data_IF_974860720579
#
_entry.id   IF_974860720579
#
_cell.length_a   1.000
_cell.length_b   1.000
_cell.length_c   1.000
_cell.angle_alpha   90.00
_cell.angle_beta   90.00
_cell.angle_gamma   90.00
#
_symmetry.space_group_name_H-M   'P 1'
#
loop_
_entity.id
_entity.type
_entity.pdbx_description
1 polymer ?
#
# COMPACT_ATOMS: atom_id res chain seq x y z
N UNK A 1 9.45 -13.34 -19.14
CA UNK A 1 9.65 -11.88 -17.82
C UNK A 1 10.39 -12.56 -16.66
N UNK A 2 10.96 -12.22 -16.67
CA UNK A 2 12.11 -12.37 -15.20
C UNK A 2 11.70 -11.82 -13.77
N UNK A 3 11.58 -12.17 -12.48
CA UNK A 3 11.69 -11.85 -11.22
C UNK A 3 12.97 -12.11 -10.48
N UNK A 4 13.58 -11.15 -9.66
CA UNK A 4 14.52 -11.45 -8.54
C UNK A 4 14.21 -10.59 -7.57
N UNK A 5 14.34 -11.36 -5.88
CA UNK A 5 14.60 -11.24 -5.34
C UNK A 5 15.99 -10.34 -4.48
N UNK A 6 15.58 -9.11 -3.89
CA UNK A 6 16.98 -9.04 -3.58
C UNK A 6 17.10 -8.27 -2.06
N UNK A 7 15.96 -8.23 -1.61
CA UNK A 7 14.94 -7.82 -0.12
C UNK A 7 14.16 -8.79 -0.17
N UNK A 8 13.73 -9.64 0.97
CA UNK A 8 12.54 -10.28 1.44
C UNK A 8 12.27 -9.47 2.93
N UNK A 9 12.84 -8.54 3.98
CA UNK A 9 13.00 -8.31 5.34
C UNK A 9 11.42 -7.24 5.55
N UNK A 10 11.06 -7.01 6.40
CA UNK A 10 10.20 -5.97 6.76
C UNK A 10 10.75 -5.06 7.77
N UNK A 11 10.57 -3.92 7.94
CA UNK A 11 10.69 -2.80 9.14
C UNK A 11 12.00 -2.86 9.40
N UNK A 12 12.98 -3.43 9.40
CA UNK A 12 14.63 -3.04 9.39
C UNK A 12 14.94 -4.28 8.54
N UNK A 13 16.35 -3.90 8.32
CA UNK A 13 17.91 -4.72 7.69
C UNK A 13 18.00 -5.56 9.48
N UNK A 14 17.98 -7.31 8.82
CA UNK A 14 18.05 -7.99 9.96
C UNK A 14 19.29 -9.03 9.31
N UNK A 15 20.69 -8.18 9.19
CA UNK A 15 21.60 -9.38 8.77
C UNK A 15 22.62 -10.42 9.48
N UNK A 16 22.50 -11.10 9.43
CA UNK A 16 23.16 -11.87 10.42
C UNK A 16 23.16 -13.77 9.95
N UNK A 17 23.71 -14.99 11.13
CA UNK A 17 23.77 -16.40 10.54
C UNK A 17 22.31 -16.46 10.78
N UNK A 18 21.05 -16.09 11.66
CA UNK A 18 19.69 -16.48 11.64
C UNK A 18 18.67 -16.14 10.80
N UNK A 19 19.70 -15.37 9.96
CA UNK A 19 18.89 -14.71 8.65
C UNK A 19 19.12 -14.87 6.88
N UNK A 20 20.55 -16.05 6.69
CA UNK A 20 21.33 -16.51 5.70
C UNK A 20 20.32 -16.93 4.74
N UNK A 21 19.60 -17.92 5.15
CA UNK A 21 18.57 -18.88 4.02
C UNK A 21 17.65 -17.51 3.72
N UNK A 22 17.02 -16.71 4.31
CA UNK A 22 16.27 -15.92 3.17
C UNK A 22 16.31 -14.92 3.31
N UNK A 23 17.23 -14.15 3.94
CA UNK A 23 18.00 -12.63 3.42
C UNK A 23 17.41 -11.86 4.83
N UNK A 24 18.70 -10.90 5.14
CA UNK A 24 18.25 -9.93 6.02
C UNK A 24 18.34 -8.43 5.33
N UNK A 25 18.45 -8.14 3.85
CA UNK A 25 17.67 -6.88 3.62
C UNK A 25 16.35 -6.58 3.25
N UNK A 26 15.95 -5.26 3.71
CA UNK A 26 14.67 -5.11 3.09
C UNK A 26 14.05 -4.83 1.68
N UNK A 27 13.08 -4.66 1.46
CA UNK A 27 12.25 -4.75 0.09
C UNK A 27 12.66 -4.08 -0.51
N UNK A 28 13.13 -4.73 -1.55
CA UNK A 28 13.31 -4.93 -3.08
C UNK A 28 13.13 -6.24 -4.01
N UNK A 29 12.58 -5.88 -4.66
CA UNK A 29 12.41 -6.93 -6.30
C UNK A 29 12.71 -5.74 -7.30
N UNK A 30 13.39 -6.74 -8.24
CA UNK A 30 13.44 -6.55 -9.60
C UNK A 30 12.75 -7.37 -10.21
N UNK A 31 11.92 -6.83 -11.04
CA UNK A 31 11.17 -7.38 -12.61
C UNK A 31 12.34 -6.71 -13.92
N UNK A 32 12.10 -7.68 -14.35
CA UNK A 32 12.72 -7.56 -15.90
C UNK A 32 11.79 -7.98 -17.36
N UNK A 33 11.56 -7.58 -18.34
CA UNK A 33 10.12 -7.56 -19.30
C UNK A 33 10.91 -8.23 -20.43
N UNK A 34 10.80 -8.87 -21.12
CA UNK A 34 11.37 -9.81 -22.08
C UNK A 34 11.91 -8.35 -23.80
N UNK A 35 11.52 -7.06 -23.39
CA UNK A 35 11.68 -6.25 -24.10
C UNK A 35 12.90 -5.27 -23.25
N UNK A 36 13.50 -5.82 -22.37
CA UNK A 36 14.16 -5.36 -21.53
C UNK A 36 14.01 -4.29 -20.65
N UNK A 37 12.54 -3.83 -20.45
CA UNK A 37 12.26 -2.69 -19.25
C UNK A 37 12.55 -3.48 -17.86
N UNK A 38 13.12 -2.41 -16.60
CA UNK A 38 13.49 -2.35 -15.63
C UNK A 38 12.40 -1.75 -14.55
N UNK A 39 11.56 -2.74 -14.25
CA UNK A 39 10.71 -1.95 -13.27
C UNK A 39 11.66 -2.65 -11.30
N UNK A 40 11.55 -1.76 -10.60
CA UNK A 40 12.09 -1.99 -9.12
C UNK A 40 10.69 -1.95 -8.34
N UNK A 41 10.68 -3.11 -7.80
CA UNK A 41 9.26 -2.67 -6.77
C UNK A 41 10.58 -2.51 -5.26
N UNK A 42 9.83 -1.15 -4.66
CA UNK A 42 10.41 -0.45 -3.29
C UNK A 42 11.76 -0.52 -3.94
N UNK A 43 12.95 0.10 -2.58
CA UNK A 43 14.33 0.78 -2.96
C UNK A 43 14.68 0.74 -1.20
N UNK A 44 14.68 -0.61 -0.78
CA UNK A 44 14.97 -0.92 0.87
C UNK A 44 16.36 -0.95 0.12
N UNK A 45 16.68 -2.02 1.40
CA UNK A 45 18.27 -2.11 1.39
C UNK A 45 18.66 -3.32 0.66
N UNK A 46 17.76 -3.57 0.04
CA UNK A 46 18.47 -4.90 -0.90
C UNK A 46 18.48 -4.15 -2.14
N UNK A 47 18.49 -2.64 -2.34
CA UNK A 47 18.69 -2.18 -3.71
C UNK A 47 20.29 -1.79 -3.86
N UNK A 48 21.10 -1.88 -2.65
CA UNK A 48 22.22 -1.96 -2.75
C UNK A 48 22.86 -3.44 -3.42
N UNK A 49 22.81 -4.57 -3.26
CA UNK A 49 23.46 -5.66 -4.12
C UNK A 49 22.18 -5.53 -5.39
N UNK A 50 21.52 -5.59 -5.47
CA UNK A 50 20.97 -4.94 -6.96
C UNK A 50 21.59 -3.89 -8.00
N UNK A 51 21.84 -2.90 -7.45
CA UNK A 51 22.87 -1.79 -7.93
C UNK A 51 24.13 -2.31 -8.09
N UNK A 52 24.97 -3.23 -7.40
CA UNK A 52 25.93 -3.46 -7.29
C UNK A 52 25.80 -5.00 -8.52
N UNK A 53 24.96 -5.68 -8.83
CA UNK A 53 24.54 -6.65 -9.73
C UNK A 53 24.62 -6.26 -11.24
N UNK A 54 23.52 -4.75 -11.58
CA UNK A 54 23.55 -3.89 -12.47
C UNK A 54 24.62 -3.40 -13.42
N UNK A 55 25.56 -3.03 -11.99
CA UNK A 55 26.72 -2.42 -12.64
C UNK A 55 27.54 -3.52 -13.29
N UNK A 56 27.41 -4.86 -12.66
CA UNK A 56 28.10 -6.09 -12.88
C UNK A 56 28.09 -6.36 -14.01
N UNK A 57 26.95 -5.65 -15.08
CA UNK A 57 26.56 -6.20 -16.53
C UNK A 57 27.17 -5.65 -17.32
N UNK A 58 27.63 -4.52 -17.33
CA UNK A 58 28.63 -3.86 -17.87
C UNK A 58 27.69 -3.41 -19.08
N UNK A 59 26.50 -2.56 -18.95
CA UNK A 59 25.68 -2.13 -19.70
C UNK A 59 25.94 -0.79 -19.65
N UNK A 60 26.06 0.11 -20.83
CA UNK A 60 26.62 1.36 -21.08
C UNK A 60 25.40 2.45 -20.67
N UNK A 61 24.27 2.16 -20.23
CA UNK A 61 23.54 2.87 -19.33
C UNK A 61 22.02 1.72 -19.07
N UNK A 62 21.55 2.37 -17.71
CA UNK A 62 20.89 1.62 -17.41
C UNK A 62 19.63 2.85 -17.49
N UNK A 63 18.34 2.35 -17.35
CA UNK A 63 16.66 3.35 -17.29
C UNK A 63 16.06 2.60 -16.35
N UNK A 64 16.13 2.89 -15.03
CA UNK A 64 15.18 1.89 -14.23
C UNK A 64 14.04 2.63 -13.98
N UNK A 65 12.82 1.95 -13.57
CA UNK A 65 11.85 2.41 -13.17
C UNK A 65 11.61 1.46 -11.72
N UNK A 66 11.38 2.62 -10.67
CA UNK A 66 11.04 2.32 -9.21
C UNK A 66 10.24 2.56 -8.80
N UNK A 67 8.68 1.78 -8.78
CA UNK A 67 7.72 2.03 -8.45
C UNK A 67 7.89 1.47 -6.50
N UNK A 68 7.68 2.60 -5.58
CA UNK A 68 7.43 2.46 -4.18
C UNK A 68 6.43 2.32 -3.95
N UNK A 69 5.69 1.53 -3.23
CA UNK A 69 4.44 0.78 -2.22
C UNK A 69 4.00 2.14 -1.78
N UNK A 70 5.20 2.43 -0.79
CA UNK A 70 5.13 4.15 0.23
C UNK A 70 6.59 3.92 0.50
N UNK A 71 6.87 5.52 1.09
CA UNK A 71 7.74 6.15 2.06
C UNK A 71 7.76 5.42 3.13
N UNK A 72 7.85 4.58 4.11
CA UNK A 72 8.40 4.07 5.32
C UNK A 72 9.54 4.06 4.51
N UNK A 73 10.51 3.30 5.86
CA UNK A 73 12.51 3.64 5.16
C UNK A 73 12.73 1.67 5.09
N UNK A 74 12.13 1.10 5.49
CA UNK A 74 12.40 -0.14 4.75
C UNK A 74 12.13 -0.29 3.48
N UNK A 75 11.46 0.87 3.15
CA UNK A 75 11.19 1.27 1.33
C UNK A 75 12.16 1.96 0.72
N UNK A 76 12.92 2.55 0.87
CA UNK A 76 13.35 4.09 0.30
C UNK A 76 14.72 3.86 1.29
N UNK A 77 15.39 3.30 2.37
CA UNK A 77 16.38 3.47 3.01
C UNK A 77 17.56 2.99 2.18
N UNK A 78 17.73 2.16 1.01
CA UNK A 78 18.54 1.77 0.27
C UNK A 78 18.97 2.58 -1.54
N UNK A 79 17.81 3.56 -1.18
CA UNK A 79 18.45 4.61 -2.09
C UNK A 79 19.48 5.61 -2.38
N UNK A 80 20.04 5.85 -1.39
CA UNK A 80 20.93 6.19 -0.98
C UNK A 80 22.26 5.50 -1.47
N UNK A 81 21.98 4.33 -1.62
CA UNK A 81 23.32 3.34 -1.77
C UNK A 81 23.17 2.56 -3.08
N UNK A 82 21.42 3.07 -3.96
CA UNK A 82 21.59 2.24 -5.30
C UNK A 82 22.51 3.34 -6.33
N UNK A 83 23.45 2.80 -6.40
CA UNK A 83 25.22 3.17 -7.36
C UNK A 83 24.98 3.57 -8.78
N UNK A 84 24.09 2.88 -9.17
CA UNK A 84 22.71 3.30 -10.58
C UNK A 84 22.30 5.07 -10.98
N UNK A 85 22.19 5.14 -9.56
CA UNK A 85 21.98 6.73 -9.85
C UNK A 85 23.44 7.67 -9.66
N UNK A 86 24.25 7.04 -9.28
CA UNK A 86 25.68 7.69 -9.68
C UNK A 86 26.54 7.60 -10.67
N UNK A 87 25.90 7.07 -11.78
CA UNK A 87 26.07 7.14 -13.18
C UNK A 87 25.53 7.88 -14.16
N UNK A 88 26.89 9.09 -15.19
CA UNK A 88 26.20 9.72 -15.93
C UNK A 88 25.63 8.57 -16.82
N UNK A 89 24.64 9.24 -17.71
CA UNK A 89 24.05 8.62 -18.70
C UNK A 89 22.54 7.49 -18.31
N UNK A 90 23.08 7.13 -16.74
CA UNK A 90 21.24 6.61 -16.48
C UNK A 90 20.46 7.88 -16.16
N UNK A 91 19.08 6.58 -16.18
CA UNK A 91 18.40 7.66 -15.73
C UNK A 91 17.46 6.45 -14.86
N UNK A 92 16.60 7.08 -14.01
CA UNK A 92 15.65 6.89 -12.80
C UNK A 92 14.52 7.53 -12.72
N UNK A 93 13.22 6.62 -13.26
CA UNK A 93 12.17 7.14 -12.92
C UNK A 93 11.64 6.73 -11.92
N UNK A 94 10.87 7.43 -10.40
CA UNK A 94 10.67 6.97 -9.29
C UNK A 94 9.44 7.32 -9.45
N UNK A 95 8.38 6.34 -8.83
CA UNK A 95 6.41 6.49 -9.07
C UNK A 95 6.56 6.01 -7.72
N UNK A 96 5.17 6.60 -6.87
CA UNK A 96 4.95 6.56 -5.53
C UNK A 96 3.27 6.87 -5.54
N UNK A 97 2.61 6.41 -4.75
CA UNK A 97 1.75 7.08 -4.43
C UNK A 97 1.47 8.67 -4.22
N UNK A 98 0.34 9.23 -4.60
CA UNK A 98 0.59 10.54 -4.07
C UNK A 98 -0.43 10.92 -2.96
N UNK A 99 0.18 11.86 -2.42
CA UNK A 99 -0.85 12.59 -1.21
C UNK A 99 0.06 12.10 0.25
N UNK A 100 1.33 12.18 -0.11
CA UNK A 100 2.52 12.46 1.12
C UNK A 100 2.45 14.04 1.51
N UNK A 101 2.74 14.01 2.93
CA UNK A 101 3.22 15.49 3.45
C UNK A 101 4.43 16.39 2.53
N UNK A 102 5.15 15.33 2.38
CA UNK A 102 6.16 16.22 1.11
C UNK A 102 6.09 16.04 -0.34
N UNK A 103 6.63 16.41 -0.85
CA UNK A 103 6.73 15.49 -2.04
C UNK A 103 7.78 14.37 -2.07
N UNK A 104 7.85 13.67 -3.26
CA UNK A 104 8.47 12.00 -3.18
C UNK A 104 9.94 12.70 -3.27
N UNK A 105 10.46 13.50 -4.08
CA UNK A 105 11.63 14.46 -4.18
C UNK A 105 12.13 15.06 -2.86
N UNK A 106 11.33 15.84 -1.96
CA UNK A 106 11.31 16.02 -0.61
C UNK A 106 12.22 14.77 0.64
N UNK A 107 11.23 14.29 0.06
CA UNK A 107 11.24 12.74 0.99
C UNK A 107 12.69 11.78 0.74
N UNK A 108 12.99 11.76 -0.69
CA UNK A 108 14.44 11.06 -0.77
C UNK A 108 15.59 12.47 -0.50
N UNK A 109 15.34 13.16 -0.88
CA UNK A 109 16.64 14.57 -0.37
C UNK A 109 16.39 14.81 0.96
N UNK A 110 15.68 14.35 1.90
CA UNK A 110 15.36 14.43 3.39
C UNK A 110 16.53 13.45 3.87
N UNK A 111 16.65 12.12 3.31
CA UNK A 111 17.63 11.00 3.58
C UNK A 111 18.98 11.20 2.87
N UNK A 112 18.94 12.07 2.20
CA UNK A 112 20.22 12.44 1.67
C UNK A 112 20.78 13.88 2.04
N UNK A 113 20.70 14.30 2.92
CA UNK A 113 20.80 15.54 3.91
C UNK A 113 22.67 15.21 3.85
N UNK A 114 23.25 16.19 3.87
CA UNK A 114 24.61 16.51 3.99
C UNK A 114 25.19 15.71 5.39
N UNK A 115 23.89 15.84 6.14
CA UNK A 115 24.23 15.63 8.29
C UNK A 115 24.14 14.03 7.88
N UNK A 116 23.22 13.35 6.80
CA UNK A 116 23.00 11.83 7.11
C UNK A 116 23.98 11.27 5.64
N UNK A 117 24.43 12.25 4.74
CA UNK A 117 24.74 11.30 3.74
C UNK A 117 25.80 12.42 2.57
N UNK A 118 26.83 11.94 2.33
CA UNK A 118 27.97 12.89 1.84
C UNK A 118 27.69 13.68 0.52
N UNK A 119 26.58 12.98 -0.40
CA UNK A 119 26.23 13.59 -1.68
C UNK A 119 24.45 13.87 -1.28
N UNK A 120 24.15 15.04 -1.34
CA UNK A 120 22.75 15.40 -1.65
C UNK A 120 22.35 14.88 -3.23
N UNK A 121 20.78 14.50 -3.26
CA UNK A 121 20.16 14.46 -4.26
C UNK A 121 20.41 14.97 -5.54
N UNK A 122 20.15 16.24 -5.53
CA UNK A 122 20.49 17.24 -6.59
C UNK A 122 22.43 17.22 -7.10
N UNK A 123 23.12 16.55 -6.40
CA UNK A 123 24.42 16.09 -7.33
C UNK A 123 24.47 14.53 -7.81
N UNK A 124 23.60 14.17 -7.62
CA UNK A 124 23.27 12.76 -8.41
C UNK A 124 23.22 12.87 -9.92
N UNK A 125 24.68 12.55 -10.63
CA UNK A 125 24.88 12.63 -12.69
C UNK A 125 23.69 11.87 -13.24
N UNK A 126 22.88 11.15 -12.60
CA UNK A 126 21.63 10.09 -13.38
C UNK A 126 20.89 11.21 -13.16
N UNK A 127 19.77 11.25 -14.67
CA UNK A 127 18.31 11.83 -14.84
C UNK A 127 17.85 11.14 -13.89
N UNK A 128 17.20 11.98 -12.88
CA UNK A 128 15.91 11.51 -11.92
C UNK A 128 14.52 12.22 -12.16
N UNK A 129 13.63 11.72 -12.40
CA UNK A 129 12.03 11.89 -12.59
C UNK A 129 11.37 11.42 -11.43
N UNK A 130 10.43 12.13 -10.97
CA UNK A 130 9.25 11.92 -9.93
C UNK A 130 8.09 11.86 -10.16
N UNK A 131 7.10 10.91 -10.42
CA UNK A 131 6.05 10.79 -10.56
C UNK A 131 4.90 10.04 -9.25
N UNK A 132 3.79 10.84 -9.47
CA UNK A 132 2.81 10.74 -8.42
C UNK A 132 1.38 9.65 -8.95
N UNK A 133 1.17 8.11 -8.08
CA UNK A 133 0.48 7.81 -8.56
C UNK A 133 -0.91 7.61 -7.71
N UNK A 134 -1.63 7.83 -8.59
CA UNK A 134 -3.25 7.06 -7.87
C UNK A 134 -3.45 5.89 -8.39
N UNK A 135 -4.64 5.49 -8.00
CA UNK A 135 -5.15 4.25 -8.21
C UNK A 135 -5.52 4.46 -9.58
N UNK A 136 -5.45 3.42 -10.69
CA UNK A 136 -5.65 3.26 -11.79
C UNK A 136 -4.79 2.53 -13.11
N UNK A 137 -5.21 2.81 -14.27
CA UNK A 137 -4.40 2.33 -15.08
C UNK A 137 -2.75 3.33 -15.51
N UNK A 138 -1.60 2.72 -15.42
CA UNK A 138 -0.78 3.67 -16.25
C UNK A 138 0.28 2.40 -16.75
N UNK A 139 1.33 3.43 -17.36
CA UNK A 139 2.24 2.74 -18.53
C UNK A 139 3.28 3.17 -18.21
N UNK A 140 4.65 2.23 -17.46
CA UNK A 140 5.72 2.48 -17.46
C UNK A 140 6.83 1.42 -17.96
N UNK A 141 7.51 2.09 -18.91
CA UNK A 141 8.44 1.60 -20.22
C UNK A 141 7.05 1.42 -21.19
N UNK A 142 7.05 -0.54 -21.27
CA UNK A 142 6.40 -0.79 -22.18
C UNK A 142 5.09 -1.75 -21.51
N UNK A 143 5.40 -2.00 -20.53
CA UNK A 143 4.10 -2.53 -19.34
C UNK A 143 3.19 -1.71 -19.03
N UNK A 144 2.27 -2.51 -18.63
CA UNK A 144 1.16 -1.96 -17.95
C UNK A 144 0.77 -2.59 -16.55
N UNK A 145 0.83 -0.88 -16.31
CA UNK A 145 0.51 -1.34 -14.72
C UNK A 145 -0.78 -0.55 -13.91
N UNK A 146 -1.27 -1.80 -13.37
CA UNK A 146 -2.52 -1.19 -12.77
C UNK A 146 -2.23 -1.38 -11.14
N UNK A 147 -2.53 -0.02 -10.43
CA UNK A 147 -2.34 1.00 -9.12
C UNK A 147 -3.28 0.68 -8.36
N UNK A 148 -3.59 -0.16 -7.21
CA UNK A 148 -4.47 -0.15 -6.35
C UNK A 148 -4.21 0.66 -4.31
N UNK A 149 -4.71 0.97 -3.94
CA UNK A 149 -4.53 1.27 -2.64
C UNK A 149 -4.75 -0.16 -2.31
N UNK A 150 -3.70 0.08 -1.27
CA UNK A 150 -3.84 -1.04 -0.02
C UNK A 150 -4.27 -0.82 1.50
N UNK A 151 -4.50 -1.45 2.27
CA UNK A 151 -4.66 -1.41 3.37
C UNK A 151 -3.75 -1.21 4.35
N UNK A 152 -3.09 0.02 4.84
CA UNK A 152 -1.97 -0.11 5.79
C UNK A 152 -2.05 1.39 6.01
N UNK A 153 -1.65 1.89 7.06
CA UNK A 153 -1.60 2.96 8.33
C UNK A 153 -0.79 4.13 7.03
N UNK A 154 0.36 3.87 6.42
CA UNK A 154 0.65 5.15 5.37
C UNK A 154 -0.34 4.69 4.10
N UNK A 155 -0.02 5.64 3.38
CA UNK A 155 -0.89 5.90 1.84
C UNK A 155 0.41 4.53 0.52
N UNK A 156 -0.22 3.71 0.43
CA UNK A 156 -0.06 2.57 0.21
C UNK A 156 -0.51 2.01 -1.32
N UNK A 157 0.64 1.65 -1.95
CA UNK A 157 0.33 1.12 -3.47
C UNK A 157 0.52 0.25 -3.60
N UNK A 158 -0.40 -1.08 -3.77
CA UNK A 158 -0.14 -2.53 -4.66
C UNK A 158 -0.37 -1.86 -6.40
N UNK A 159 0.83 -3.13 -6.63
CA UNK A 159 0.92 -2.92 -8.23
C UNK A 159 0.78 -4.40 -8.92
N UNK A 160 -0.30 -3.92 -10.13
CA UNK A 160 -0.41 -4.76 -11.39
C UNK A 160 0.83 -5.16 -12.46
N UNK A 161 1.62 -5.49 -12.98
CA UNK A 161 2.33 -5.39 -14.09
C UNK A 161 1.76 -6.78 -14.93
N UNK A 162 1.22 -6.34 -16.23
CA UNK A 162 1.14 -7.42 -17.47
C UNK A 162 1.77 -6.79 -18.70
N UNK A 163 2.76 -7.85 -18.68
CA UNK A 163 3.95 -7.30 -19.98
C UNK A 163 3.83 -9.06 -20.44
N UNK A 164 4.63 -9.26 -21.64
CA UNK A 164 5.12 -10.43 -22.03
C UNK A 164 3.70 -11.62 -21.78
N UNK A 165 2.31 -10.82 -21.74
CA UNK A 165 1.77 -12.25 -21.53
C UNK A 165 1.55 -12.94 -20.02
N UNK A 166 2.21 -12.50 -19.17
CA UNK A 166 2.67 -12.45 -18.12
C UNK A 166 1.85 -11.83 -17.00
N UNK A 167 1.18 -11.65 -15.74
CA UNK A 167 0.41 -11.16 -14.49
C UNK A 167 1.51 -11.62 -13.54
N UNK A 168 2.16 -10.46 -13.07
CA UNK A 168 3.11 -9.82 -11.91
C UNK A 168 2.26 -9.15 -10.84
N UNK A 169 1.83 -9.48 -9.80
CA UNK A 169 1.40 -8.28 -9.10
C UNK A 169 2.38 -8.73 -7.65
N UNK A 170 2.48 -7.38 -6.83
CA UNK A 170 3.07 -6.57 -5.80
C UNK A 170 2.21 -6.16 -4.89
N UNK A 171 2.09 -6.50 -3.57
CA UNK A 171 1.00 -6.40 -2.86
C UNK A 171 1.44 -6.32 -1.14
N UNK A 172 2.95 -5.62 -0.95
CA UNK A 172 3.45 -5.20 0.22
C UNK A 172 3.34 -4.30 0.85
N UNK A 173 3.05 -4.73 2.21
CA UNK A 173 2.06 -3.71 3.54
C UNK A 173 0.81 -3.72 3.06
N UNK A 174 0.14 -4.76 3.73
CA UNK A 174 -1.49 -4.69 3.66
C UNK A 174 -1.89 -5.71 4.73
N UNK A 175 -2.73 -4.96 5.37
CA UNK A 175 -3.54 -5.63 6.44
C UNK A 175 -5.63 -6.41 5.83
N UNK A 176 -5.69 -7.19 6.41
CA UNK A 176 -7.20 -7.65 5.98
C UNK A 176 -7.77 -6.18 6.71
N UNK A 177 -9.10 -6.55 5.56
CA UNK A 177 -10.39 -5.37 6.37
C UNK A 177 -10.94 -5.72 7.02
N UNK A 178 -10.93 -7.10 7.39
CA UNK A 178 -12.07 -7.82 8.21
C UNK A 178 -10.92 -9.22 8.95
N UNK A 179 -11.85 -9.26 10.11
CA UNK A 179 -11.03 -10.54 10.87
C UNK A 179 -11.49 -11.78 10.94
N UNK A 180 -12.50 -11.83 9.79
CA UNK A 180 -13.20 -13.00 9.15
C UNK A 180 -13.29 -12.73 7.29
N UNK A 181 -12.38 -13.68 6.70
CA UNK A 181 -12.06 -13.84 5.54
C UNK A 181 -13.61 -14.53 4.61
N UNK A 182 -14.37 -15.29 5.64
CA UNK A 182 -15.30 -15.68 4.86
C UNK A 182 -16.55 -15.51 5.43
N UNK A 183 -17.90 -15.34 4.62
CA UNK A 183 -19.29 -15.59 5.36
C UNK A 183 -19.76 -16.66 6.03
N UNK A 184 -20.14 -16.26 6.45
CA UNK A 184 -20.78 -17.56 7.59
C UNK A 184 -21.71 -18.71 6.62
N UNK A 185 -22.67 -17.63 5.52
CA UNK A 185 -23.48 -18.40 4.96
C UNK A 185 -23.21 -18.78 3.77
N UNK A 186 -21.77 -18.91 3.26
CA UNK A 186 -21.46 -19.19 2.17
C UNK A 186 -20.22 -20.29 2.06
N UNK A 187 -20.15 -20.97 1.27
CA UNK A 187 -18.77 -21.88 0.88
C UNK A 187 -17.50 -21.32 0.75
N UNK A 188 -16.29 -21.62 1.38
CA UNK A 188 -15.41 -20.97 1.15
C UNK A 188 -14.50 -21.02 0.26
N UNK A 189 -13.44 -19.95 -0.28
CA UNK A 189 -12.97 -20.94 -1.38
C UNK A 189 -13.12 -19.96 -3.33
N UNK A 190 -13.94 -19.22 -2.75
CA UNK A 190 -14.17 -18.10 -3.96
C UNK A 190 -14.31 -16.70 -4.25
N UNK A 191 -13.95 -15.57 -4.40
CA UNK A 191 -14.10 -14.33 -4.47
C UNK A 191 -15.74 -13.82 -3.57
N UNK A 192 -16.49 -14.44 -4.59
CA UNK A 192 -17.93 -13.82 -4.21
C UNK A 192 -18.05 -14.32 -2.49
N UNK A 193 -17.50 -15.32 -1.82
CA UNK A 193 -17.76 -16.14 -0.66
C UNK A 193 -17.13 -15.27 0.75
N UNK A 194 -15.86 -14.20 0.30
CA UNK A 194 -15.44 -13.16 0.77
C UNK A 194 -16.14 -12.29 1.69
N UNK A 195 -16.19 -12.10 2.61
CA UNK A 195 -17.08 -11.16 3.66
C UNK A 195 -17.04 -9.71 3.39
N UNK A 196 -15.63 -8.90 3.42
CA UNK A 196 -15.49 -7.46 3.20
C UNK A 196 -15.23 -6.99 2.05
N UNK A 197 -16.27 -6.29 1.20
CA UNK A 197 -15.72 -6.13 0.04
C UNK A 197 -14.28 -5.25 -0.18
N UNK A 198 -13.66 -4.57 0.90
CA UNK A 198 -12.36 -4.23 0.47
C UNK A 198 -11.59 -5.85 0.16
N UNK A 199 -11.47 -7.06 1.01
CA UNK A 199 -10.78 -8.26 0.56
C UNK A 199 -11.44 -8.85 -0.32
N UNK A 200 -12.45 -8.69 -0.68
CA UNK A 200 -12.93 -8.79 -2.14
C UNK A 200 -12.18 -8.09 -3.66
N UNK A 201 -12.19 -6.90 -3.28
CA UNK A 201 -11.30 -6.22 -4.27
C UNK A 201 -9.80 -6.74 -4.40
N UNK A 202 -9.42 -6.68 -3.18
CA UNK A 202 -8.01 -7.03 -2.96
C UNK A 202 -7.95 -8.32 -4.05
N UNK A 203 -8.80 -9.14 -3.60
CA UNK A 203 -8.80 -10.34 -4.65
C UNK A 203 -8.62 -9.94 -6.02
N UNK A 204 -9.94 -9.74 -6.49
CA UNK A 204 -9.98 -9.41 -7.75
C UNK A 204 -9.01 -8.79 -8.50
N UNK A 205 -8.02 -7.99 -7.75
CA UNK A 205 -7.18 -7.21 -8.01
C UNK A 205 -5.66 -8.07 -8.75
N UNK A 206 -5.20 -9.25 -7.81
CA UNK A 206 -5.08 -10.59 -7.69
C UNK A 206 -5.04 -11.56 -8.50
N UNK A 207 -6.42 -11.52 -9.38
CA UNK A 207 -7.51 -12.49 -9.84
C UNK A 207 -6.24 -13.03 -11.08
N UNK A 208 -6.01 -14.43 -11.01
CA UNK A 208 -5.47 -15.04 -12.26
C UNK A 208 -3.94 -14.60 -12.38
N UNK A 209 -3.20 -14.52 -11.56
CA UNK A 209 -1.90 -13.53 -11.67
C UNK A 209 -0.84 -14.91 -11.63
N UNK A 210 0.02 -14.78 -12.40
CA UNK A 210 1.18 -16.02 -12.63
C UNK A 210 1.89 -15.83 -11.32
N UNK A 211 2.22 -14.50 -10.54
CA UNK A 211 2.99 -14.22 -9.37
C UNK A 211 2.20 -13.43 -8.67
N UNK A 212 1.96 -13.71 -7.57
CA UNK A 212 1.14 -12.94 -6.09
C UNK A 212 2.86 -12.57 -5.32
N UNK A 213 3.27 -11.55 -4.93
CA UNK A 213 4.40 -11.19 -3.86
C UNK A 213 3.93 -10.73 -2.99
N UNK A 214 3.28 -11.06 -1.81
CA UNK A 214 2.18 -10.52 -0.76
C UNK A 214 3.54 -10.45 0.46
N UNK A 215 3.26 -9.39 1.19
CA UNK A 215 3.63 -9.48 2.91
C UNK A 215 2.82 -10.74 3.24
N UNK A 216 3.56 -11.39 4.57
CA UNK A 216 3.25 -11.86 5.31
C UNK A 216 4.04 -11.94 6.57
N UNK A 217 3.54 -11.09 6.83
CA UNK A 217 4.45 -10.72 7.76
C UNK A 217 4.55 -11.43 9.50
N UNK A 218 2.74 -12.23 9.71
CA UNK A 218 2.49 -12.60 11.02
C UNK A 218 2.13 -14.04 10.83
N UNK A 219 2.21 -14.36 12.17
CA UNK A 219 1.47 -15.65 12.33
C UNK A 219 -0.08 -15.72 12.64
N UNK A 220 -1.08 -16.16 12.92
CA UNK A 220 -2.62 -15.87 13.08
C UNK A 220 -2.43 -15.60 15.13
N UNK A 221 -1.60 -16.32 15.09
CA UNK A 221 -1.04 -16.28 17.10
C UNK A 221 -0.63 -14.90 17.27
N UNK A 222 0.52 -14.00 16.39
CA UNK A 222 1.25 -13.08 16.42
C UNK A 222 0.38 -11.80 16.04
N UNK A 223 -0.58 -11.76 15.13
CA UNK A 223 -1.68 -10.85 14.62
C UNK A 223 -2.31 -10.34 15.79
N UNK A 224 -3.02 -11.07 16.89
CA UNK A 224 -3.87 -10.67 17.16
C UNK A 224 -3.04 -9.46 18.34
N UNK A 225 -2.24 -9.34 18.60
CA UNK A 225 -1.14 -8.12 19.02
C UNK A 225 -0.72 -7.18 18.03
N UNK A 226 -0.62 -6.95 16.87
CA UNK A 226 0.05 -6.88 15.55
C UNK A 226 -1.71 -5.98 14.78
N UNK A 227 -2.82 -5.98 15.15
CA UNK A 227 -3.60 -5.56 14.72
C UNK A 227 -3.10 -3.92 14.35
N UNK A 228 -3.71 -3.29 13.37
CA UNK A 228 -3.68 -2.48 12.68
C UNK A 228 -1.84 -1.93 12.40
N UNK A 229 -0.80 -2.32 12.43
CA UNK A 229 0.30 -2.41 12.51
C UNK A 229 0.25 -2.39 10.60
N UNK A 230 -0.68 -2.73 9.42
CA UNK A 230 -0.86 -2.89 8.10
C UNK A 230 -0.09 -4.08 7.62
N UNK A 231 -0.55 -5.50 8.36
CA UNK A 231 0.53 -6.31 7.39
C UNK A 231 -0.59 -7.47 7.61
N UNK A 232 -0.31 -8.47 6.64
CA UNK A 232 -1.01 -9.88 6.84
C UNK A 232 -0.51 -11.04 7.63
N UNK A 233 -1.11 -11.69 7.82
CA UNK A 233 -0.85 -13.41 7.97
C UNK A 233 -0.76 -14.32 7.34
N UNK A 234 0.26 -15.28 6.83
CA UNK A 234 0.51 -16.43 5.97
C UNK A 234 -1.05 -16.83 5.51
N UNK A 235 -1.83 -17.12 6.86
CA UNK A 235 -3.09 -18.13 6.34
C UNK A 235 -4.07 -16.90 5.09
N UNK A 236 -4.39 -15.86 5.79
CA UNK A 236 -5.47 -14.70 4.68
C UNK A 236 -4.46 -14.83 3.72
N UNK A 237 -3.22 -14.05 3.34
CA UNK A 237 -2.72 -14.20 1.95
C UNK A 237 -2.81 -15.54 1.21
N UNK A 238 -2.32 -16.98 1.68
CA UNK A 238 -2.82 -18.14 1.26
C UNK A 238 -4.21 -18.45 0.72
N UNK A 239 -5.05 -18.22 1.86
CA UNK A 239 -6.75 -18.48 1.64
C UNK A 239 -6.86 -17.56 0.67
N UNK A 240 -6.55 -16.04 0.50
CA UNK A 240 -7.31 -14.99 -0.49
C UNK A 240 -6.45 -14.99 -2.19
N UNK A 241 -5.45 -15.78 -2.10
CA UNK A 241 -4.56 -15.93 -3.29
C UNK A 241 -5.20 -17.54 -3.78
N UNK A 242 -5.89 -18.52 -3.08
CA UNK A 242 -6.36 -19.25 -3.72
C UNK A 242 -7.32 -19.15 -4.45
N UNK A 243 -8.49 -18.52 -3.75
CA UNK A 243 -9.85 -18.27 -3.95
C UNK A 243 -9.62 -16.85 -5.50
N UNK A 244 -8.62 -16.32 -5.37
CA UNK A 244 -8.16 -15.47 -6.77
C UNK A 244 -8.04 -16.05 -8.02
N UNK A 245 -7.72 -17.76 -7.85
CA UNK A 245 -6.70 -18.72 -8.78
C UNK A 245 -5.36 -18.22 -9.24
N UNK A 246 -4.63 -17.56 -8.39
CA UNK A 246 -3.24 -17.41 -8.30
C UNK A 246 -2.56 -18.41 -8.81
N UNK A 247 -1.69 -18.40 -9.87
CA UNK A 247 -0.91 -19.68 -9.97
C UNK A 247 0.21 -20.16 -8.59
N UNK A 248 0.86 -19.02 -8.37
CA UNK A 248 2.33 -18.71 -7.41
C UNK A 248 1.79 -17.39 -6.52
N UNK A 249 2.35 -17.60 -4.77
CA UNK A 249 2.54 -17.09 -4.60
C UNK A 249 3.86 -16.47 -3.55
N UNK A 250 4.69 -15.72 -3.34
CA UNK A 250 5.52 -15.52 -2.89
C UNK A 250 5.11 -14.78 -1.48
N UNK A 251 5.35 -15.35 -0.29
CA UNK A 251 5.10 -14.59 0.71
C UNK A 251 6.97 -13.94 1.31
N UNK A 252 6.26 -12.70 1.62
CA UNK A 252 7.45 -11.92 1.61
C UNK A 252 7.27 -10.88 2.77
N UNK A 253 8.22 -9.98 3.33
CA UNK A 253 8.50 -9.01 4.10
C UNK A 253 8.49 -9.41 5.73
N UNK A 254 9.21 -10.69 5.54
CA UNK A 254 9.24 -11.24 6.94
C UNK A 254 9.90 -10.26 8.25
N UNK A 255 8.58 -11.12 9.53
CA UNK A 255 8.95 -9.90 10.39
C UNK A 255 10.77 -9.93 10.71
N UNK A 256 11.50 -8.96 11.49
CA UNK A 256 13.03 -8.71 11.87
C UNK A 256 12.68 -9.82 13.16
N UNK A 257 12.23 -10.24 13.72
CA UNK A 257 12.47 -11.18 15.07
C UNK A 257 12.15 -12.74 14.35
N UNK A 258 11.97 -13.02 13.36
CA UNK A 258 12.07 -14.27 12.66
C UNK A 258 13.06 -14.58 12.04
N UNK A 259 13.72 -15.99 12.53
CA UNK A 259 15.04 -16.61 12.16
C UNK A 259 14.39 -16.73 10.81
N UNK A 260 15.75 -18.12 10.26
CA UNK A 260 15.03 -18.64 9.16
C UNK A 260 14.41 -19.75 9.49
N UNK A 261 14.14 -20.62 10.86
CA UNK A 261 14.07 -21.61 11.09
C UNK A 261 12.40 -21.12 11.38
N UNK A 262 11.99 -20.36 11.90
CA UNK A 262 10.97 -19.37 12.12
C UNK A 262 10.04 -19.49 10.17
N UNK A 263 10.62 -18.86 9.67
CA UNK A 263 10.09 -19.06 8.21
C UNK A 263 9.94 -19.69 7.37
N UNK A 264 10.55 -20.86 7.53
CA UNK A 264 10.66 -22.35 7.21
C UNK A 264 9.15 -23.24 7.49
N UNK A 265 9.16 -22.47 8.95
CA UNK A 265 7.87 -23.26 9.52
C UNK A 265 6.65 -22.44 9.03
N UNK A 266 6.64 -21.46 8.62
CA UNK A 266 5.71 -20.77 7.80
C UNK A 266 5.36 -20.94 6.56
N UNK A 267 6.44 -21.03 6.15
CA UNK A 267 6.05 -22.13 4.68
C UNK A 267 5.48 -23.26 4.52
N UNK A 268 6.54 -24.32 5.64
CA UNK A 268 5.23 -25.57 5.45
C UNK A 268 3.99 -24.96 6.24
N UNK A 269 3.33 -24.42 6.87
CA UNK A 269 2.13 -24.16 7.41
C UNK A 269 1.39 -23.57 6.03
N UNK A 270 1.96 -22.59 5.59
CA UNK A 270 1.24 -22.41 4.59
C UNK A 270 1.19 -23.04 3.17
N UNK A 271 2.00 -24.21 2.82
CA UNK A 271 1.81 -24.82 1.89
C UNK A 271 0.99 -26.02 2.15
N UNK A 272 1.26 -26.82 3.83
CA UNK A 272 -0.34 -27.60 3.98
C UNK A 272 -1.46 -26.85 3.86
N UNK A 273 -1.46 -25.54 4.15
CA UNK A 273 -2.98 -24.87 3.69
C UNK A 273 -3.79 -25.17 2.55
N UNK A 274 -2.27 -24.73 1.38
CA UNK A 274 -2.72 -24.98 -0.25
C UNK A 274 -3.30 -26.06 0.17
N UNK A 275 -3.14 -26.92 -0.02
CA UNK A 275 -2.65 -28.35 -0.13
C UNK A 275 -4.51 -28.45 0.28
N UNK A 276 -4.33 -28.59 1.39
CA UNK A 276 -5.92 -28.61 2.46
C UNK A 276 -6.98 -28.09 1.80
N UNK A 277 -6.74 -27.01 0.85
CA UNK A 277 -7.81 -26.19 0.18
C UNK A 277 -8.25 -26.70 -1.20
N UNK A 278 -7.08 -27.65 -1.56
CA UNK A 278 -7.03 -28.44 -3.26
C UNK A 278 -6.74 -27.36 -4.33
N UNK A 279 -6.20 -26.54 -3.40
CA UNK A 279 -5.58 -25.15 -4.67
C UNK A 279 -4.70 -25.70 -5.21
N UNK A 280 -4.75 -25.30 -6.62
CA UNK A 280 -3.24 -25.39 -7.80
C UNK A 280 -2.27 -24.38 -7.47
N UNK A 281 -2.42 -23.84 -6.13
CA UNK A 281 -1.31 -22.82 -6.01
C UNK A 281 0.11 -23.09 -5.55
N UNK A 282 1.34 -23.16 -5.49
CA UNK A 282 2.20 -23.04 -5.43
C UNK A 282 2.59 -21.79 -4.43
N UNK A 283 3.23 -21.87 -3.46
CA UNK A 283 3.47 -21.54 -2.10
C UNK A 283 4.90 -21.64 -1.33
N UNK A 284 5.50 -20.21 -1.66
CA UNK A 284 7.17 -19.86 -1.18
C UNK A 284 7.32 -19.03 -0.17
N UNK A 285 8.05 -18.92 0.47
CA UNK A 285 8.49 -17.67 0.91
C UNK A 285 9.70 -17.02 0.49
N UNK A 286 9.43 -16.16 -0.01
CA UNK A 286 10.92 -15.45 -0.72
C UNK A 286 12.09 -15.09 -0.10
N UNK A 287 13.03 -15.08 -0.53
CA UNK A 287 14.27 -15.31 -0.58
C UNK A 287 15.15 -14.12 -1.28
N UNK A 288 16.49 -14.09 -0.40
CA UNK A 288 17.31 -13.24 -1.48
C UNK A 288 18.24 -13.73 -2.25
N UNK A 289 18.12 -13.70 -3.46
CA UNK A 289 19.18 -13.84 -4.86
C UNK A 289 17.45 -15.33 -5.50
N UNK A 290 16.53 -15.37 -4.91
CA UNK A 290 15.47 -15.95 -5.85
C UNK A 290 15.21 -15.79 -7.16
N UNK A 291 15.39 -16.11 -8.35
CA UNK A 291 15.34 -15.61 -9.62
C UNK A 291 14.21 -16.74 -10.23
N UNK A 292 12.86 -15.97 -10.91
CA UNK A 292 11.89 -16.36 -11.24
C UNK A 292 11.85 -16.23 -12.90
N UNK A 293 11.70 -17.39 -13.72
CA UNK A 293 11.14 -16.87 -14.90
C UNK A 293 9.86 -17.82 -15.45
N UNK A 294 8.96 -16.41 -15.47
CA UNK A 294 7.81 -16.51 -15.42
C UNK A 294 7.49 -17.02 -17.05
N UNK A 295 6.62 -17.69 -17.50
CA UNK A 295 6.22 -18.02 -18.85
C UNK A 295 5.11 -17.63 -19.54
N UNK A 296 4.49 -17.19 -20.67
CA UNK A 296 4.02 -16.52 -21.13
C UNK A 296 2.36 -17.85 -21.08
N UNK A 297 1.49 -16.87 -20.80
CA UNK A 297 0.13 -17.42 -20.99
C UNK A 297 -0.78 -17.09 -22.19
N UNK A 298 -1.07 -18.24 -22.85
CA UNK A 298 -1.82 -18.12 -24.47
C UNK A 298 -3.33 -16.93 -24.46
N UNK A 299 -3.32 -17.41 -22.78
CA UNK A 299 -5.13 -16.65 -22.69
C UNK A 299 -4.74 -15.41 -21.11
N UNK A 300 -3.98 -14.92 -21.42
CA UNK A 300 -3.96 -14.11 -20.46
C UNK A 300 -4.91 -12.77 -20.83
N UNK A 301 -6.20 -12.47 -20.09
CA UNK A 301 -6.73 -11.37 -20.28
C UNK A 301 -6.58 -10.49 -19.65
N UNK A 302 -6.46 -9.22 -20.05
CA UNK A 302 -5.70 -7.93 -19.68
C UNK A 302 -6.82 -7.90 -17.96
N UNK A 303 -6.50 -7.60 -17.30
CA UNK A 303 -6.58 -7.16 -16.47
C UNK A 303 -7.85 -5.61 -16.41
N UNK A 304 -9.13 -6.07 -16.47
CA UNK A 304 -9.71 -4.65 -16.47
C UNK A 304 -10.10 -4.06 -15.18
N UNK A 305 -9.67 -3.17 -14.66
CA UNK A 305 -9.72 -2.42 -13.75
C UNK A 305 -11.55 -2.69 -13.04
N UNK A 306 -11.94 -3.25 -12.14
CA UNK A 306 -13.46 -2.95 -11.64
C UNK A 306 -14.47 -1.54 -12.12
N UNK A 307 -14.69 -1.69 -13.57
CA UNK A 307 -15.27 0.12 -13.05
C UNK A 307 -16.43 -0.15 -12.67
N UNK A 308 -16.35 0.30 -11.24
CA UNK A 308 -16.68 1.74 -11.31
C UNK A 308 -15.62 3.01 -10.99
N UNK A 309 -14.50 2.74 -10.86
CA UNK A 309 -13.85 3.68 -10.52
C UNK A 309 -12.40 4.51 -10.81
N UNK A 310 -12.14 4.49 -12.27
CA UNK A 310 -11.96 5.16 -13.22
C UNK A 310 -12.65 6.14 -13.75
N UNK A 311 -14.15 6.15 -13.50
CA UNK A 311 -15.25 6.99 -13.68
C UNK A 311 -15.49 7.89 -12.53
N UNK A 312 -15.98 6.83 -11.59
CA UNK A 312 -16.84 7.49 -10.60
C UNK A 312 -15.80 8.24 -9.38
N UNK A 313 -14.90 8.10 -9.11
CA UNK A 313 -14.24 9.18 -7.47
C UNK A 313 -14.29 10.64 -8.17
N UNK A 314 -13.67 10.93 -9.22
CA UNK A 314 -13.41 11.78 -9.83
C UNK A 314 -14.76 12.58 -10.85
N UNK A 315 -15.14 11.80 -10.53
CA UNK A 315 -16.92 11.99 -11.69
C UNK A 315 -18.24 12.35 -10.94
N UNK A 316 -18.04 11.55 -9.54
CA UNK A 316 -19.19 11.44 -8.73
C UNK A 316 -19.15 12.70 -7.74
N UNK A 317 -20.13 13.47 -7.31
CA UNK A 317 -20.32 14.13 -6.52
C UNK A 317 -20.56 13.48 -4.85
N UNK A 318 -19.79 12.99 -4.31
CA UNK A 318 -20.11 12.67 -3.10
C UNK A 318 -20.50 14.12 -1.71
N UNK A 319 -21.40 13.63 -0.57
CA UNK A 319 -21.46 14.81 0.35
C UNK A 319 -20.55 14.34 1.15
N UNK A 320 -19.84 15.16 1.68
CA UNK A 320 -19.07 15.39 2.75
C UNK A 320 -18.97 16.51 4.13
N UNK A 321 -19.33 16.20 4.69
CA UNK A 321 -19.27 16.93 6.03
C UNK A 321 -17.59 16.95 6.63
N UNK A 322 -17.63 18.41 6.36
CA UNK A 322 -16.27 18.90 6.84
C UNK A 322 -16.77 19.94 8.23
N UNK A 323 -16.07 19.13 9.48
CA UNK A 323 -16.14 19.24 10.91
C UNK A 323 -14.53 19.92 11.69
N UNK A 324 -14.74 21.36 11.72
CA UNK A 324 -13.61 21.81 12.79
C UNK A 324 -14.04 23.55 12.98
N UNK A 325 -13.65 23.54 14.17
CA UNK A 325 -13.93 25.11 15.45
C UNK A 325 -13.26 25.98 14.54
N UNK A 326 -12.46 25.99 13.63
CA UNK A 326 -11.08 27.37 13.11
C UNK A 326 -11.77 27.03 12.15
N UNK A 327 -12.59 28.53 11.80
CA UNK A 327 -13.43 28.72 10.08
C UNK A 327 -12.33 29.08 9.23
N UNK A 328 -11.01 29.38 9.28
CA UNK A 328 -10.55 29.52 8.47
C UNK A 328 -10.45 27.94 7.51
N UNK A 329 -9.13 27.14 9.06
CA UNK A 329 -9.16 25.36 8.08
C UNK A 329 -9.94 25.20 7.75
N UNK A 330 -11.57 25.08 7.93
CA UNK A 330 -12.84 24.95 7.75
C UNK A 330 -13.19 25.36 6.08
N UNK A 331 -12.79 26.49 5.84
CA UNK A 331 -12.94 26.83 4.76
C UNK A 331 -11.79 26.54 3.77
N UNK A 332 -10.90 26.50 4.16
CA UNK A 332 -10.30 25.82 2.87
C UNK A 332 -10.45 24.51 2.63
N UNK A 333 -10.35 23.45 3.54
CA UNK A 333 -11.21 22.31 3.01
C UNK A 333 -12.06 22.16 2.47
N UNK A 334 -13.39 23.50 2.72
CA UNK A 334 -14.71 23.50 2.05
C UNK A 334 -14.19 23.64 0.40
N UNK A 335 -13.83 24.56 0.45
CA UNK A 335 -13.06 24.94 -1.02
C UNK A 335 -12.40 24.40 -1.93
N UNK A 336 -11.48 23.47 -1.20
CA UNK A 336 -11.15 22.40 -1.54
C UNK A 336 -11.94 21.45 -2.16
N UNK A 337 -12.31 20.65 -1.73
CA UNK A 337 -13.47 19.77 -1.54
C UNK A 337 -14.65 19.74 -2.99
N UNK A 338 -15.24 21.42 -2.59
CA UNK A 338 -16.47 21.96 -3.59
C UNK A 338 -15.10 21.94 -5.31
N UNK A 339 -13.68 22.39 -5.12
CA UNK A 339 -13.27 22.43 -6.39
C UNK A 339 -12.72 20.64 -7.18
N UNK A 340 -12.67 19.70 -6.32
CA UNK A 340 -12.45 18.34 -6.89
C UNK A 340 -14.26 18.13 -6.71
N UNK A 341 -15.29 18.76 -7.12
CA UNK A 341 -16.56 18.81 -7.13
C UNK A 341 -17.30 17.97 -6.18
N UNK A 342 -17.66 17.82 -5.29
CA UNK A 342 -17.97 17.16 -4.33
C UNK A 342 -19.09 18.06 -3.60
N UNK A 343 -20.08 17.49 -2.92
CA UNK A 343 -21.32 18.53 -2.49
C UNK A 343 -20.64 18.73 -0.57
N UNK A 344 -20.02 19.67 -0.54
CA UNK A 344 -19.69 20.09 1.03
C UNK A 344 -20.70 21.06 1.92
N UNK A 345 -21.15 19.70 2.74
CA UNK A 345 -21.35 20.48 4.39
C UNK A 345 -20.68 20.73 5.40
N UNK A 346 -20.87 22.00 6.21
CA UNK A 346 -20.19 22.09 7.00
C UNK A 346 -20.41 21.95 8.47
N UNK A 347 -19.81 22.12 9.15
CA UNK A 347 -20.12 22.12 10.90
C UNK A 347 -18.75 22.74 11.68
N UNK A 348 -18.96 23.43 12.95
CA UNK A 348 -18.41 24.30 13.69
C UNK A 348 -18.10 23.50 14.84
N UNK A 349 -18.86 22.36 15.26
CA UNK A 349 -18.66 21.87 16.46
C UNK A 349 -18.56 20.14 16.42
N UNK A 350 -18.76 19.58 17.23
CA UNK A 350 -19.10 17.93 17.48
C UNK A 350 -21.17 17.91 17.40
N UNK A 351 -21.68 18.51 18.57
CA UNK A 351 -22.95 18.28 18.53
C UNK A 351 -23.55 18.49 17.04
N UNK A 352 -22.76 19.65 16.42
CA UNK A 352 -23.36 20.38 15.37
C UNK A 352 -23.46 19.12 14.52
N UNK A 353 -22.25 18.37 14.14
CA UNK A 353 -21.59 17.39 13.42
C UNK A 353 -22.66 16.31 13.59
N UNK A 354 -22.91 15.95 14.66
CA UNK A 354 -23.84 14.59 14.83
C UNK A 354 -25.10 15.30 14.44
N UNK A 355 -25.48 16.06 14.96
CA UNK A 355 -26.86 16.55 14.17
C UNK A 355 -27.50 16.58 12.97
N UNK A 356 -26.36 16.77 11.90
CA UNK A 356 -26.25 17.09 10.79
C UNK A 356 -26.13 15.80 9.68
N UNK A 357 -25.16 14.73 10.82
CA UNK A 357 -25.46 13.91 10.18
C UNK A 357 -26.18 12.74 10.37
N UNK A 358 -27.28 12.75 11.27
CA UNK A 358 -28.47 12.36 11.80
C UNK A 358 -29.75 13.04 10.39
N UNK A 359 -29.74 14.49 9.95
CA UNK A 359 -30.41 15.36 9.17
C UNK A 359 -29.85 14.58 7.44
N UNK A 360 -28.93 14.89 7.48
CA UNK A 360 -28.21 14.74 6.04
C UNK A 360 -26.60 14.06 6.00
N UNK A 361 -27.28 12.34 5.94
CA UNK A 361 -26.39 11.53 6.13
C UNK A 361 -25.12 11.83 5.13
N UNK A 362 -23.84 12.04 5.33
CA UNK A 362 -22.75 11.77 4.30
C UNK A 362 -22.11 10.70 4.10
N UNK A 363 -21.76 10.92 3.00
CA UNK A 363 -20.02 9.65 2.03
C UNK A 363 -19.45 9.89 3.27
N UNK A 364 -18.63 10.79 3.59
CA UNK A 364 -17.55 10.86 4.78
C UNK A 364 -17.10 11.80 5.38
N UNK A 365 -16.94 11.94 6.37
CA UNK A 365 -16.67 13.16 7.08
C UNK A 365 -15.10 13.66 7.80
N UNK A 366 -14.57 14.87 7.47
CA UNK A 366 -13.49 15.40 7.38
C UNK A 366 -13.99 16.03 8.93
N UNK A 367 -12.72 15.53 9.79
CA UNK A 367 -12.93 15.68 11.32
C UNK A 367 -11.79 16.05 11.97
N UNK A 368 -11.96 17.61 12.64
CA UNK A 368 -11.17 17.72 13.18
C UNK A 368 -10.93 17.01 14.65
N UNK A 369 -9.71 16.84 15.22
CA UNK A 369 -9.21 16.48 16.29
C UNK A 369 -9.77 16.75 17.29
N UNK A 370 -9.56 18.00 18.02
CA UNK A 370 -9.44 18.93 18.96
C UNK A 370 -10.23 19.73 19.18
N UNK A 371 -11.59 19.96 19.22
CA UNK A 371 -12.64 20.73 19.11
C UNK A 371 -13.24 21.48 20.95
N UNK A 372 -13.79 22.98 21.08
CA UNK A 372 -14.36 22.77 22.02
C UNK A 372 -15.20 21.92 22.67
N UNK A 373 -15.62 21.59 23.86
CA UNK A 373 -16.92 21.13 24.34
C UNK A 373 -16.94 19.48 23.93
N UNK A 374 -17.09 19.07 22.79
CA UNK A 374 -17.22 17.63 21.98
C UNK A 374 -15.73 17.29 21.27
N UNK A 375 -14.77 16.87 21.93
CA UNK A 375 -13.65 16.32 20.55
C UNK A 375 -13.98 15.42 19.47
N UNK A 376 -13.24 15.41 18.32
CA UNK A 376 -13.69 14.42 17.39
C UNK A 376 -13.45 13.06 17.68
N UNK A 377 -13.04 12.67 18.88
CA UNK A 377 -12.91 11.26 18.63
C UNK A 377 -14.16 10.81 19.62
N UNK A 378 -14.81 11.64 20.64
CA UNK A 378 -16.29 11.70 21.49
C UNK A 378 -17.20 11.41 20.17
N UNK A 379 -16.99 12.53 19.28
CA UNK A 379 -18.13 11.96 18.08
C UNK A 379 -18.20 11.09 17.30
N UNK A 380 -16.73 10.59 17.31
CA UNK A 380 -16.24 8.88 16.75
C UNK A 380 -17.33 7.88 17.19
N UNK A 381 -16.86 7.58 18.68
CA UNK A 381 -17.41 6.79 19.53
C UNK A 381 -18.72 7.20 19.41
N UNK A 382 -19.73 8.00 19.07
CA UNK A 382 -21.47 8.36 19.37
C UNK A 382 -21.67 7.70 17.55
N UNK A 383 -20.69 8.08 17.15
CA UNK A 383 -21.03 7.39 15.73
C UNK A 383 -21.02 5.70 15.04
N UNK A 384 -20.27 4.99 15.84
CA UNK A 384 -19.56 4.02 16.02
C UNK A 384 -20.43 3.15 16.91
N UNK A 385 -21.22 3.75 17.69
CA UNK A 385 -22.67 3.19 18.44
C UNK A 385 -23.63 2.88 17.83
N UNK A 386 -24.23 3.47 16.64
CA UNK A 386 -25.05 3.52 16.12
C UNK A 386 -24.51 2.46 15.07
N UNK A 387 -25.57 1.51 14.49
CA UNK A 387 -25.72 0.43 13.55
C UNK A 387 -25.68 1.75 12.30
N UNK A 388 -26.41 2.61 11.49
CA UNK A 388 -26.64 3.09 10.74
C UNK A 388 -24.94 4.13 10.36
N UNK A 389 -24.40 4.51 11.00
CA UNK A 389 -23.04 5.30 11.22
C UNK A 389 -21.87 4.40 11.40
N UNK A 390 -22.04 3.45 11.94
CA UNK A 390 -20.87 2.24 12.12
C UNK A 390 -19.61 2.31 11.10
N UNK A 391 -20.25 2.61 10.18
CA UNK A 391 -19.38 1.99 8.55
C UNK A 391 -19.06 3.74 7.69
N UNK A 392 -19.77 4.74 8.79
CA UNK A 392 -19.11 5.72 7.70
C UNK A 392 -17.85 6.30 8.25
N UNK A 393 -17.40 6.99 7.05
CA UNK A 393 -15.85 6.84 6.53
C UNK A 393 -15.94 8.33 6.98
N UNK A 394 -14.50 8.09 8.23
CA UNK A 394 -14.04 9.44 9.28
C UNK A 394 -12.42 9.47 8.33
N UNK A 395 -12.44 10.65 8.08
CA UNK A 395 -10.91 11.32 8.25
C UNK A 395 -10.61 12.34 9.06
N UNK A 396 -9.82 11.83 9.98
CA UNK A 396 -9.37 12.72 10.96
C UNK A 396 -8.04 13.53 10.68
N UNK A 397 -8.35 15.25 11.45
CA UNK A 397 -7.50 16.20 10.86
C UNK A 397 -6.68 16.51 12.39
N UNK A 398 -5.78 15.93 12.40
CA UNK A 398 -4.93 16.06 13.54
C UNK A 398 -3.51 16.96 13.50
N UNK A 399 -3.27 17.81 14.85
CA UNK A 399 -2.28 18.41 14.94
C UNK A 399 -0.50 17.12 14.99
N UNK A 400 -0.79 16.07 15.15
CA UNK A 400 -0.57 15.34 15.58
C UNK A 400 0.91 15.68 16.19
N UNK A 401 0.89 16.18 17.63
CA UNK A 401 1.83 15.87 18.57
C UNK A 401 2.03 14.49 19.76
N UNK A 402 1.24 13.54 19.19
CA UNK A 402 1.49 12.61 20.39
C UNK A 402 1.14 10.88 19.76
N UNK A 403 2.12 9.96 19.30
CA UNK A 403 1.44 9.02 19.52
C UNK A 403 0.22 8.03 19.95
N UNK A 404 -0.05 8.38 21.62
CA UNK A 404 -1.08 8.29 22.12
C UNK A 404 -2.30 8.63 21.70
N UNK A 405 -2.71 9.81 21.12
CA UNK A 405 -3.44 10.75 20.26
C UNK A 405 -4.00 9.74 19.32
N UNK A 406 -3.30 8.89 18.57
CA UNK A 406 -3.08 8.89 17.41
C UNK A 406 -3.75 7.41 17.38
N UNK A 407 -3.03 6.80 18.78
CA UNK A 407 -3.63 5.45 18.76
C UNK A 407 -5.15 5.24 19.25
N UNK A 408 -5.11 6.34 20.11
CA UNK A 408 -6.40 7.00 20.90
C UNK A 408 -7.94 6.59 19.85
N UNK A 409 -7.25 6.92 18.66
CA UNK A 409 -8.44 7.42 17.52
C UNK A 409 -8.78 6.27 16.64
N UNK A 410 -7.43 5.65 15.78
CA UNK A 410 -7.66 4.30 15.39
C UNK A 410 -8.34 3.34 16.67
N UNK A 411 -8.67 3.38 17.68
CA UNK A 411 -9.28 2.25 18.69
C UNK A 411 -10.06 2.68 18.54
N UNK A 412 -11.01 4.04 18.25
CA UNK A 412 -12.02 4.78 18.44
C UNK A 412 -12.80 4.07 16.94
N UNK A 413 -12.12 3.75 15.88
CA UNK A 413 -12.88 3.30 14.64
C UNK A 413 -12.59 4.77 14.05
N UNK A 414 -11.56 5.38 13.42
CA UNK A 414 -10.88 6.11 12.75
C UNK A 414 -10.87 5.73 11.31
N UNK A 415 -11.28 5.94 10.43
CA UNK A 415 -10.28 5.63 9.20
C UNK A 415 -9.32 5.70 8.39
N UNK A 416 -9.19 7.23 8.72
CA UNK A 416 -7.81 7.60 8.29
C UNK A 416 -7.51 8.97 8.87
N UNK A 417 -6.34 9.20 8.93
CA UNK A 417 -5.50 11.00 9.12
C UNK A 417 -4.84 11.76 8.54
N UNK A 418 -5.26 13.38 8.46
CA UNK A 418 -4.10 13.79 7.65
C UNK A 418 -3.66 15.30 8.84
N UNK A 419 -2.30 14.90 8.53
CA UNK A 419 -1.87 15.86 9.85
C UNK A 419 -1.84 17.78 9.50
N UNK A 420 -2.01 18.44 10.62
CA UNK A 420 -2.32 20.07 10.34
C UNK A 420 -0.92 20.52 10.45
N UNK A 421 -0.16 20.89 9.62
CA UNK A 421 -0.62 22.15 8.67
C UNK A 421 -0.76 21.47 7.52
N UNK A 422 -1.80 21.22 6.66
CA UNK A 422 -1.85 19.80 5.10
C UNK A 422 -1.89 20.39 4.27
N UNK A 423 -1.67 20.32 2.75
CA UNK A 423 -1.93 20.96 1.75
C UNK A 423 -3.00 20.57 1.36
N UNK A 424 -3.48 21.26 0.21
CA UNK A 424 -4.62 21.07 -0.35
C UNK A 424 -5.29 19.72 -1.01
N UNK A 425 -3.81 19.07 -1.80
CA UNK A 425 -3.97 18.39 -2.89
C UNK A 425 -4.12 16.51 -1.82
N UNK A 426 -3.11 16.36 -0.32
CA UNK A 426 -2.96 16.01 0.62
C UNK A 426 -4.32 15.87 0.77
N UNK A 427 -5.03 16.54 1.23
CA UNK A 427 -6.30 16.63 1.66
C UNK A 427 -7.43 15.52 0.72
N UNK A 428 -7.46 16.12 -0.24
CA UNK A 428 -8.27 15.64 -1.79
C UNK A 428 -7.39 13.97 -1.44
N UNK A 429 -6.35 13.72 -2.21
CA UNK A 429 -5.89 12.88 -2.04
C UNK A 429 -6.56 11.86 -1.29
N UNK A 430 -6.05 11.96 0.48
CA UNK A 430 -6.58 11.41 1.64
C UNK A 430 -8.37 10.82 1.26
N UNK A 431 -9.02 11.65 0.82
CA UNK A 431 -10.82 11.93 0.96
C UNK A 431 -10.95 11.06 -0.48
N UNK A 432 -10.16 10.85 -1.48
CA UNK A 432 -10.46 9.92 -2.66
C UNK A 432 -10.25 8.99 -2.08
N UNK A 433 -8.98 8.46 -1.10
CA UNK A 433 -8.65 6.85 -0.43
C UNK A 433 -9.60 6.75 0.22
N UNK A 434 -10.07 7.86 1.02
CA UNK A 434 -11.24 7.19 2.55
C UNK A 434 -12.57 6.86 1.08
N UNK A 435 -13.45 7.52 0.28
CA UNK A 435 -14.33 7.20 -0.45
C UNK A 435 -14.22 6.25 -1.12
N UNK A 436 -12.70 5.93 -1.70
CA UNK A 436 -12.47 4.91 -2.58
C UNK A 436 -12.44 3.53 -1.43
N UNK A 437 -12.41 3.51 -0.15
CA UNK A 437 -12.34 2.25 0.73
C UNK A 437 -14.11 2.01 1.00
N UNK A 438 -15.06 2.99 1.13
CA UNK A 438 -16.03 2.52 1.18
C UNK A 438 -17.38 2.81 0.47
N UNK A 439 -17.02 3.24 -0.85
CA UNK A 439 -17.68 3.71 -2.27
C UNK A 439 -18.81 2.08 -3.06
N UNK A 440 -18.24 0.96 -1.68
CA UNK A 440 -18.65 -0.28 -1.82
C UNK A 440 -19.09 -1.18 -1.05
N UNK A 441 -20.03 -0.27 -0.13
CA UNK A 441 -20.66 -0.59 1.28
C UNK A 441 -22.30 -1.14 0.45
#
# INVERSE_FOLDING_TARGET
MRVRFWGTRGSIATPGPSTNHFGGNTSCVELTTDKGDLLIFDCGTGAHPLAVDLKAQGKAAFHSNILLGHTHWDHIQGFPFFTTAFQKGNSVAIYAPEGGRRSLQDVLAGQMEFTYFPIELNQLPAEITYHDLTEGIHKVGTARVAAQYLHHPAMTLGYRIEADGVAVVYLVDHEPFSDRLWRADAEPGRIESILHEGDRRHAKFMADADLVIHDAQYTPEEYASKKTWGHSTYEYVVEIAAAAGVRRVALTHHDPDHDDKFVTEIERRARALASQRGAALDVFCAYEGCELVLEPRPALKPFVTPDPFQMSVAQRSFRILVVDDEPDIRTMAVLALKQDQHQVIEAGSGPEALRMIDEQMPDLVVMDFKMPGMDGIEVVKALRAKSETMRLPILMLTAMTDEASTRAGFEAGVTDYVAKPFSIPQLIARVRACLARTAIG
#
